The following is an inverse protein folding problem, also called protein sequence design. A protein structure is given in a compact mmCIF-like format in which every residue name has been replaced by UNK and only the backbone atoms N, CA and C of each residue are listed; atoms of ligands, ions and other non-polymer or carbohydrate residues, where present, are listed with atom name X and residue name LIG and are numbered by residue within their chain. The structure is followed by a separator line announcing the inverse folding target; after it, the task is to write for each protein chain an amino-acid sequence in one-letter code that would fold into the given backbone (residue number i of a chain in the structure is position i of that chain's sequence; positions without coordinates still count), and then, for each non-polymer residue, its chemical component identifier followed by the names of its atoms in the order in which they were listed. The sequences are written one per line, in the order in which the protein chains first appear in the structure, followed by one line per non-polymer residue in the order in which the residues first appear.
data_IF_463461867262
#
_entry.id   IF_463461867262
#
_cell.length_a   1.000
_cell.length_b   1.000
_cell.length_c   1.000
_cell.angle_alpha   90.00
_cell.angle_beta   90.00
_cell.angle_gamma   90.00
#
_symmetry.space_group_name_H-M   'P 1'
#
loop_
_entity.id
_entity.type
_entity.pdbx_description
1 polymer ?
#
# COMPACT_ATOMS: atom_id res chain seq x y z
N UNK A 1 -30.60 22.04 29.92
CA UNK A 1 -29.91 22.23 29.44
C UNK A 1 -28.64 20.93 29.71
N UNK A 2 -27.87 20.71 28.57
CA UNK A 2 -27.08 19.29 28.74
C UNK A 2 -26.52 19.47 27.05
N UNK A 3 -25.66 20.46 27.63
CA UNK A 3 -24.64 20.78 26.29
C UNK A 3 -23.99 19.39 26.22
N UNK A 4 -24.21 18.87 24.99
CA UNK A 4 -23.17 17.92 24.13
C UNK A 4 -22.10 18.65 23.62
N UNK A 5 -20.81 18.69 24.68
CA UNK A 5 -19.84 19.32 24.23
C UNK A 5 -19.21 18.89 22.71
N UNK A 6 -19.57 18.05 22.62
CA UNK A 6 -18.85 17.33 21.56
C UNK A 6 -19.74 17.07 20.06
N UNK A 7 -20.09 17.97 19.11
CA UNK A 7 -20.88 16.90 17.98
C UNK A 7 -19.70 16.06 16.88
N UNK A 8 -20.24 15.11 17.41
CA UNK A 8 -19.23 13.96 16.11
C UNK A 8 -19.88 14.16 14.63
N UNK A 9 -18.95 14.54 14.19
CA UNK A 9 -19.40 14.81 12.51
C UNK A 9 -18.68 12.85 11.95
N UNK A 10 -20.24 12.47 11.96
CA UNK A 10 -19.68 11.03 11.24
C UNK A 10 -18.90 10.97 10.28
N UNK A 11 -19.46 11.51 9.44
CA UNK A 11 -19.16 11.68 8.06
C UNK A 11 -17.80 12.10 7.49
N UNK A 12 -17.35 13.33 8.31
CA UNK A 12 -15.61 13.35 8.53
C UNK A 12 -14.70 12.13 8.70
N UNK A 13 -15.51 11.60 10.23
CA UNK A 13 -15.24 10.61 10.12
C UNK A 13 -14.95 9.12 9.77
N UNK A 14 -15.66 8.90 8.57
CA UNK A 14 -16.19 8.16 7.87
C UNK A 14 -14.78 7.77 6.63
N UNK A 15 -15.19 9.95 5.94
CA UNK A 15 -14.34 9.38 4.95
C UNK A 15 -12.36 9.47 5.64
N UNK A 16 -11.83 9.85 6.89
CA UNK A 16 -10.94 9.85 7.07
C UNK A 16 -10.58 8.33 7.15
N UNK A 17 -11.61 7.48 8.06
CA UNK A 17 -10.76 6.41 7.82
C UNK A 17 -10.83 5.49 6.38
N UNK A 18 -12.06 6.24 5.43
CA UNK A 18 -11.27 5.35 4.24
C UNK A 18 -10.22 5.68 3.51
N UNK A 19 -9.72 6.82 3.81
CA UNK A 19 -8.87 7.37 3.11
C UNK A 19 -7.37 6.76 3.95
N UNK A 20 -7.34 6.70 5.33
CA UNK A 20 -6.29 5.77 5.76
C UNK A 20 -6.34 3.75 5.41
N UNK A 21 -7.73 3.50 5.37
CA UNK A 21 -7.72 2.45 4.42
C UNK A 21 -6.98 2.36 3.53
N UNK A 22 -7.66 3.34 2.22
CA UNK A 22 -7.45 3.17 1.01
C UNK A 22 -5.68 3.30 1.29
N UNK A 23 -4.76 3.90 1.84
CA UNK A 23 -3.71 4.25 1.87
C UNK A 23 -2.86 2.92 2.65
N UNK A 24 -3.05 2.56 3.74
CA UNK A 24 -2.83 1.18 4.09
C UNK A 24 -3.08 0.33 2.85
N UNK A 25 -3.96 -0.02 2.32
CA UNK A 25 -4.42 -1.29 1.20
C UNK A 25 -2.87 -0.69 0.55
N UNK A 26 -2.84 0.45 0.02
CA UNK A 26 -1.96 0.84 -1.28
C UNK A 26 -0.38 0.34 -0.52
N UNK A 27 0.45 0.69 0.53
CA UNK A 27 1.04 0.58 0.67
C UNK A 27 1.14 -1.05 1.08
N UNK A 28 0.77 -1.66 1.65
CA UNK A 28 0.44 -2.86 1.76
C UNK A 28 0.55 -3.88 0.83
N UNK A 29 -0.21 -3.82 -0.53
CA UNK A 29 -0.17 -4.04 -1.87
C UNK A 29 1.19 -3.98 -1.98
N UNK A 30 1.89 -2.82 -1.99
CA UNK A 30 3.32 -2.30 -2.99
C UNK A 30 4.64 -3.47 -2.20
N UNK A 31 4.52 -3.24 -0.13
CA UNK A 31 5.18 -4.15 -0.01
C UNK A 31 5.35 -5.77 -0.42
N UNK A 32 3.93 -6.42 -0.61
CA UNK A 32 4.08 -7.60 -0.84
C UNK A 32 4.66 -7.66 -2.55
N UNK A 33 4.61 -6.86 -3.37
CA UNK A 33 4.87 -7.07 -4.82
C UNK A 33 6.91 -7.13 -4.32
N UNK A 34 7.30 -6.05 -3.70
CA UNK A 34 8.28 -5.82 -3.46
C UNK A 34 9.22 -7.44 -2.71
N UNK A 35 8.35 -8.14 -1.70
CA UNK A 35 8.44 -9.24 -1.19
C UNK A 35 8.73 -10.22 -2.43
N UNK A 36 7.54 -10.26 -3.00
CA UNK A 36 7.46 -10.71 -4.13
C UNK A 36 8.61 -11.29 -4.93
N UNK A 37 9.08 -10.07 -5.81
CA UNK A 37 10.32 -9.32 -6.41
C UNK A 37 11.79 -10.21 -5.73
N UNK A 38 11.85 -10.34 -4.45
CA UNK A 38 12.89 -10.55 -3.50
C UNK A 38 13.07 -12.13 -3.53
N UNK A 39 11.86 -12.80 -3.17
CA UNK A 39 11.47 -14.43 -3.67
C UNK A 39 12.33 -14.56 -5.01
N UNK A 40 11.51 -14.14 -5.73
CA UNK A 40 11.47 -14.40 -7.40
C UNK A 40 13.39 -14.44 -7.91
N UNK A 41 13.61 -13.40 -7.27
CA UNK A 41 15.28 -13.06 -7.59
C UNK A 41 16.08 -14.15 -7.21
N UNK A 42 15.41 -13.90 -5.42
CA UNK A 42 16.65 -14.86 -4.43
C UNK A 42 17.10 -14.25 -3.75
N UNK A 43 17.33 -12.99 -3.60
CA UNK A 43 17.99 -11.69 -3.28
C UNK A 43 17.33 -10.62 -2.64
N UNK A 44 17.83 -9.88 -2.02
CA UNK A 44 17.19 -8.65 -1.49
C UNK A 44 17.47 -7.84 -2.55
N UNK A 45 16.77 -6.33 -2.55
CA UNK A 45 17.51 -4.83 -3.39
C UNK A 45 18.70 -4.74 -2.75
N UNK A 46 19.55 -4.75 -3.61
CA UNK A 46 21.09 -4.30 -3.93
C UNK A 46 21.92 -5.28 -3.08
N UNK A 47 21.08 -6.40 -2.13
CA UNK A 47 21.80 -7.31 -2.05
C UNK A 47 23.14 -7.83 -2.75
N UNK A 48 23.87 -8.69 -2.48
CA UNK A 48 25.30 -9.13 -3.69
C UNK A 48 25.57 -10.83 -2.59
N UNK A 49 24.29 -11.62 -3.24
CA UNK A 49 24.26 -13.54 -3.58
C UNK A 49 24.58 -14.03 -4.52
N UNK A 50 25.45 -14.92 -4.14
CA UNK A 50 25.61 -15.46 -5.19
C UNK A 50 24.36 -16.99 -5.52
N UNK A 51 23.21 -16.13 -4.39
CA UNK A 51 22.22 -17.12 -4.99
C UNK A 51 21.02 -16.37 -5.79
N UNK A 52 21.36 -15.37 -6.40
CA UNK A 52 20.49 -14.64 -7.28
C UNK A 52 20.33 -15.20 -8.30
N UNK A 53 19.10 -14.97 -8.52
CA UNK A 53 18.47 -15.89 -9.64
C UNK A 53 18.30 -14.47 -10.87
N UNK A 54 17.84 -13.40 -10.74
CA UNK A 54 17.83 -12.14 -11.81
C UNK A 54 18.18 -10.49 -11.15
N UNK A 55 17.51 -9.78 -11.78
CA UNK A 55 17.69 -8.97 -11.63
C UNK A 55 16.52 -7.52 -11.76
N UNK A 56 16.32 -6.67 -10.98
CA UNK A 56 15.59 -5.65 -10.86
C UNK A 56 15.31 -4.60 -12.16
N UNK A 57 14.20 -4.45 -13.05
CA UNK A 57 14.17 -3.18 -13.90
C UNK A 57 13.59 -2.21 -13.77
N UNK A 58 13.17 -1.80 -12.51
CA UNK A 58 12.55 -0.89 -12.53
C UNK A 58 10.95 -0.68 -12.19
N UNK A 59 10.48 -0.06 -12.13
CA UNK A 59 8.78 -0.12 -11.23
C UNK A 59 8.28 0.98 -12.89
N UNK A 60 7.25 0.39 -12.74
CA UNK A 60 6.20 1.59 -13.65
C UNK A 60 4.96 1.51 -12.55
N UNK A 61 4.16 2.26 -12.96
CA UNK A 61 2.58 2.84 -12.21
C UNK A 61 1.72 2.09 -12.85
N UNK A 62 0.70 1.32 -11.93
CA UNK A 62 -0.42 1.15 -12.54
C UNK A 62 -1.41 1.44 -11.32
N UNK A 63 -3.00 2.11 -11.60
CA UNK A 63 -4.41 1.66 -11.07
C UNK A 63 -4.84 0.48 -10.99
N UNK A 64 -5.27 0.39 -9.55
CA UNK A 64 -5.90 -0.75 -9.22
C UNK A 64 -7.04 -0.44 -8.48
N UNK A 65 -8.25 -0.87 -8.70
CA UNK A 65 -9.47 -0.66 -7.85
C UNK A 65 -9.44 -1.35 -6.81
N UNK A 66 -10.25 -1.05 -5.92
CA UNK A 66 -10.16 -1.78 -4.78
C UNK A 66 -11.52 -0.82 -3.93
N UNK A 67 -12.10 -2.12 -2.84
CA UNK A 67 -12.97 -1.52 -2.33
C UNK A 67 -13.14 0.00 -1.84
N UNK A 68 -12.07 0.55 -1.53
CA UNK A 68 -11.89 1.19 -0.35
C UNK A 68 -11.39 2.60 -1.39
N UNK A 69 -11.53 2.42 -2.60
CA UNK A 69 -10.98 3.18 -3.95
C UNK A 69 -9.74 3.29 -4.93
N UNK A 70 -10.04 3.53 -5.78
CA UNK A 70 -8.60 3.16 -6.45
C UNK A 70 -6.92 4.05 -5.85
N UNK A 71 -6.13 2.64 -5.93
CA UNK A 71 -4.53 2.79 -5.70
C UNK A 71 -3.45 2.49 -6.38
N UNK A 72 -2.41 3.27 -6.50
CA UNK A 72 -1.58 3.31 -7.37
C UNK A 72 -0.57 2.13 -6.75
N UNK A 73 -0.08 1.53 -7.34
CA UNK A 73 0.54 -0.25 -7.45
C UNK A 73 2.03 0.16 -8.32
N UNK A 74 3.42 0.29 -7.81
CA UNK A 74 4.66 0.14 -8.13
C UNK A 74 4.90 -1.68 -8.49
N UNK A 75 4.44 -1.95 -10.19
CA UNK A 75 4.99 -2.72 -10.18
C UNK A 75 6.77 -2.70 -11.17
#
# INVERSE_FOLDING_TARGET
MSDNIIQLNEDLIKNNLKDLVRNSVEETLNALLDHEADELVNADKYERSGDRKGYRSGHYERNFSTTSGDVTLKV
#
